data_IF_886835622305
#
_entry.id   IF_886835622305
#
_cell.length_a   1.000
_cell.length_b   1.000
_cell.length_c   1.000
_cell.angle_alpha   90.00
_cell.angle_beta   90.00
_cell.angle_gamma   90.00
#
_symmetry.space_group_name_H-M   'P 1'
#
loop_
_entity.id
_entity.type
_entity.pdbx_description
1 polymer ?
#
# COMPACT_ATOMS: atom_id res chain seq x y z
N UNK A 1 14.84 7.24 -10.56
CA UNK A 1 14.70 7.14 -9.45
C UNK A 1 15.25 5.26 -9.47
N UNK A 2 16.13 5.05 -8.23
CA UNK A 2 16.45 3.70 -8.39
C UNK A 2 15.51 3.44 -7.12
N UNK A 3 14.68 1.85 -7.25
CA UNK A 3 14.00 1.84 -6.78
C UNK A 3 13.82 0.15 -6.88
N UNK A 4 14.90 -0.60 -6.05
CA UNK A 4 14.72 -1.72 -5.36
C UNK A 4 13.38 -2.89 -5.91
N UNK A 5 13.70 -4.01 -6.18
CA UNK A 5 11.97 -4.52 -6.64
C UNK A 5 12.72 -6.05 -5.99
N UNK A 6 11.59 -7.26 -5.82
CA UNK A 6 11.33 -8.36 -5.98
C UNK A 6 9.98 -8.58 -6.97
N UNK A 7 10.63 -9.77 -7.68
CA UNK A 7 9.05 -10.59 -8.79
C UNK A 7 9.23 -12.05 -8.15
N UNK A 8 8.12 -12.74 -8.42
CA UNK A 8 7.91 -13.86 -8.31
C UNK A 8 6.90 -14.10 -9.38
N UNK A 9 6.98 -15.55 -9.01
CA UNK A 9 5.56 -15.88 -10.37
C UNK A 9 6.19 -16.29 -11.70
N UNK A 10 5.44 -17.17 -12.62
CA UNK A 10 5.63 -16.94 -14.39
C UNK A 10 5.92 -15.74 -14.98
N UNK A 11 6.57 -15.63 -15.50
CA UNK A 11 6.62 -14.79 -16.54
C UNK A 11 5.89 -13.82 -17.73
N UNK A 12 4.52 -14.60 -18.00
CA UNK A 12 3.31 -15.25 -18.89
C UNK A 12 2.31 -14.88 -17.73
N UNK A 13 2.36 -14.98 -16.59
CA UNK A 13 1.48 -14.72 -15.45
C UNK A 13 1.17 -13.26 -15.40
N UNK A 14 -0.35 -13.13 -14.77
CA UNK A 14 -0.71 -11.93 -14.11
C UNK A 14 -0.10 -11.22 -14.13
N UNK A 15 0.00 -9.81 -14.04
CA UNK A 15 1.02 -9.13 -13.75
C UNK A 15 -0.09 -8.06 -12.57
N UNK A 16 0.73 -8.11 -11.38
CA UNK A 16 0.75 -7.84 -9.91
C UNK A 16 1.41 -6.55 -9.81
N UNK A 17 1.37 -5.52 -9.14
CA UNK A 17 2.37 -4.59 -8.51
C UNK A 17 1.76 -4.28 -7.51
N UNK A 18 2.78 -4.38 -6.30
CA UNK A 18 2.66 -4.48 -4.91
C UNK A 18 3.13 -3.22 -4.05
N UNK A 19 2.35 -2.00 -3.91
CA UNK A 19 2.67 -1.10 -3.07
C UNK A 19 2.46 -0.84 -1.67
N UNK A 20 3.52 -0.75 -0.95
CA UNK A 20 3.91 -0.96 0.78
C UNK A 20 3.37 0.22 1.38
N UNK A 21 3.28 0.75 2.97
CA UNK A 21 2.57 1.38 3.18
C UNK A 21 3.85 2.16 3.70
N UNK A 22 3.04 3.88 3.97
CA UNK A 22 4.14 4.92 4.51
C UNK A 22 5.07 4.23 5.60
N UNK A 23 6.12 4.53 5.56
CA UNK A 23 7.20 4.18 6.76
C UNK A 23 8.08 2.34 5.99
N UNK A 24 6.65 2.03 5.50
CA UNK A 24 7.78 0.41 5.52
C UNK A 24 8.00 -0.37 4.27
N UNK A 25 8.59 -1.14 3.46
CA UNK A 25 8.83 -1.79 2.27
C UNK A 25 8.58 -2.85 1.90
N UNK A 26 9.23 -3.12 0.06
CA UNK A 26 8.81 -4.35 -0.05
C UNK A 26 9.00 -5.06 0.61
N UNK A 27 9.82 -5.43 2.05
CA UNK A 27 9.55 -6.55 2.44
C UNK A 27 8.03 -7.01 3.56
N UNK A 28 7.11 -5.94 3.64
CA UNK A 28 5.85 -6.55 3.70
C UNK A 28 5.19 -7.29 3.38
N UNK A 29 5.55 -7.61 1.99
CA UNK A 29 4.84 -8.74 0.94
C UNK A 29 5.67 -10.04 1.24
N UNK A 30 6.60 -10.15 1.56
CA UNK A 30 7.56 -11.31 1.31
C UNK A 30 6.87 -12.69 1.46
N UNK A 31 6.12 -12.56 2.92
CA UNK A 31 5.16 -13.58 2.74
C UNK A 31 3.87 -13.96 1.90
N UNK A 32 3.82 -12.84 1.56
CA UNK A 32 2.13 -12.96 1.19
C UNK A 32 2.61 -13.08 -0.50
N UNK A 33 3.68 -12.99 -1.16
CA UNK A 33 4.12 -13.34 -2.72
C UNK A 33 4.30 -14.62 -2.79
N UNK A 34 5.26 -15.48 -1.57
CA UNK A 34 5.45 -16.30 -1.06
C UNK A 34 3.92 -17.52 -1.03
N UNK A 35 2.99 -16.74 -0.97
CA UNK A 35 1.62 -17.60 -1.06
C UNK A 35 0.47 -17.25 -1.96
N UNK A 36 1.33 -16.74 -3.39
CA UNK A 36 0.72 -16.72 -4.53
C UNK A 36 0.91 -18.18 -5.27
N UNK A 37 0.31 -18.29 -5.91
CA UNK A 37 0.34 -19.21 -6.82
C UNK A 37 0.88 -18.48 -8.23
N UNK A 38 1.86 -19.77 -8.88
CA UNK A 38 3.04 -19.37 -9.92
C UNK A 38 2.04 -18.23 -11.54
N UNK A 39 0.67 -18.62 -11.40
CA UNK A 39 -0.06 -17.70 -12.70
C UNK A 39 -0.27 -16.30 -12.50
N UNK A 40 0.60 -15.88 -11.34
CA UNK A 40 0.17 -14.51 -10.56
C UNK A 40 1.87 -14.11 -11.04
N UNK A 41 2.51 -13.26 -11.35
CA UNK A 41 3.45 -12.60 -11.58
C UNK A 41 3.68 -11.34 -11.02
N UNK A 42 3.97 -11.70 -9.60
CA UNK A 42 3.74 -10.52 -8.65
C UNK A 42 5.26 -9.55 -8.63
N UNK A 43 5.20 -8.43 -8.63
CA UNK A 43 6.09 -7.71 -8.04
C UNK A 43 6.01 -6.36 -7.06
N UNK A 44 6.80 -6.52 -6.22
CA UNK A 44 6.69 -5.25 -5.29
C UNK A 44 8.19 -4.63 -5.27
N UNK A 45 8.33 -3.47 -4.76
CA UNK A 45 9.25 -2.13 -4.82
C UNK A 45 9.30 -1.61 -3.70
N UNK A 46 10.06 -1.13 -3.78
CA UNK A 46 10.23 -0.58 -2.21
C UNK A 46 9.97 1.43 -3.04
N UNK A 47 9.39 2.29 -2.51
CA UNK A 47 8.96 3.47 -2.93
C UNK A 47 10.05 4.23 -2.48
N UNK A 48 9.76 5.33 -3.54
CA UNK A 48 10.80 6.91 -3.58
C UNK A 48 11.10 6.89 -1.32
N UNK A 49 12.22 7.11 -1.07
CA UNK A 49 12.51 7.87 -0.21
C UNK A 49 12.00 6.51 1.48
N UNK A 50 11.88 5.16 0.85
CA UNK A 50 11.74 4.08 1.65
C UNK A 50 12.35 3.02 1.48
N UNK A 51 12.66 1.81 2.36
CA UNK A 51 13.27 0.93 2.00
C UNK A 51 14.49 1.14 1.62
N UNK A 52 15.13 0.72 0.78
CA UNK A 52 16.46 1.01 -0.19
C UNK A 52 16.34 1.71 -1.16
N UNK A 53 15.23 2.36 -1.44
CA UNK A 53 15.24 2.83 -2.54
C UNK A 53 16.06 4.51 -2.60
N UNK A 54 15.88 4.85 -3.75
CA UNK A 54 16.68 6.27 -3.64
C UNK A 54 15.69 7.20 -2.81
N UNK A 55 16.61 8.52 -2.15
CA UNK A 55 16.02 8.99 -0.98
C UNK A 55 15.94 10.57 -1.62
N UNK A 56 15.03 11.18 -2.77
CA UNK A 56 15.29 12.23 -3.25
C UNK A 56 15.32 13.36 -2.28
N UNK A 57 15.90 14.57 -2.48
CA UNK A 57 15.27 15.71 -1.33
C UNK A 57 14.34 16.14 -0.90
N UNK A 58 13.77 16.13 -2.28
CA UNK A 58 11.13 16.71 -2.70
C UNK A 58 11.21 15.61 -3.28
N UNK A 59 10.24 15.87 -3.44
CA UNK A 59 9.13 14.85 -4.54
C UNK A 59 8.46 13.74 -3.61
N UNK A 60 7.78 14.32 -2.61
CA UNK A 60 6.93 12.98 -1.79
C UNK A 60 5.71 13.59 -1.84
N UNK A 61 5.07 14.05 -2.75
CA UNK A 61 3.50 14.55 -2.88
C UNK A 61 2.99 12.78 -3.61
N UNK A 62 1.67 12.77 -3.07
CA UNK A 62 0.63 11.65 -3.77
C UNK A 62 0.74 10.77 -5.34
N UNK A 63 1.46 12.24 -5.83
CA UNK A 63 1.56 12.23 -7.62
C UNK A 63 2.84 11.75 -7.83
N UNK A 64 3.72 12.36 -7.05
CA UNK A 64 5.53 11.66 -7.36
C UNK A 64 5.51 10.15 -6.82
N UNK A 65 4.50 9.01 -6.04
CA UNK A 65 4.66 7.98 -5.55
C UNK A 65 3.64 7.46 -6.75
N UNK A 66 2.66 7.93 -7.71
CA UNK A 66 1.71 7.30 -8.64
C UNK A 66 2.88 7.50 -10.02
N UNK A 67 3.16 8.58 -10.04
CA UNK A 67 4.34 8.79 -11.32
C UNK A 67 5.52 7.38 -11.34
N UNK A 68 5.91 7.12 -10.16
CA UNK A 68 6.84 6.07 -10.00
C UNK A 68 5.97 4.52 -10.32
N UNK A 69 5.25 4.60 -10.36
CA UNK A 69 4.31 3.16 -10.48
C UNK A 69 4.47 3.28 -11.94
N UNK A 70 3.98 4.35 -12.92
CA UNK A 70 4.30 4.15 -13.83
C UNK A 70 5.62 4.24 -14.53
N UNK A 71 6.80 5.19 -14.24
CA UNK A 71 8.19 4.63 -14.50
C UNK A 71 8.51 3.22 -14.27
N UNK A 72 8.02 2.71 -13.07
CA UNK A 72 8.49 1.32 -12.42
C UNK A 72 7.96 -0.04 -13.37
N UNK A 73 6.69 0.10 -13.93
CA UNK A 73 6.11 -0.20 -14.79
C UNK A 73 6.69 -0.28 -16.36
N UNK A 74 6.93 1.03 -16.37
CA UNK A 74 7.53 0.49 -18.12
C UNK A 74 9.22 0.22 -17.51
N UNK A 75 10.22 0.72 -16.77
CA UNK A 75 11.17 -0.29 -16.63
C UNK A 75 11.09 -1.77 -16.28
N UNK A 76 9.86 -2.43 -15.66
CA UNK A 76 10.15 -3.89 -16.26
C UNK A 76 9.11 -4.60 -17.10
N UNK A 77 8.99 -3.50 -18.14
CA UNK A 77 8.13 -3.60 -19.39
C UNK A 77 6.63 -4.27 -19.13
N UNK A 78 6.03 -3.64 -17.94
CA UNK A 78 4.45 -3.83 -18.10
C UNK A 78 3.69 -3.06 -18.47
N UNK A 79 2.81 -2.95 -19.98
CA UNK A 79 1.83 -2.14 -20.43
C UNK A 79 0.93 -1.70 -19.24
N UNK A 80 0.39 -2.85 -18.66
CA UNK A 80 -0.51 -2.69 -17.48
C UNK A 80 -0.50 -4.08 -16.28
N UNK A 81 -1.32 -3.84 -15.57
CA UNK A 81 -1.26 -4.84 -14.03
C UNK A 81 -2.40 -4.41 -13.30
N UNK A 82 -2.64 -5.11 -12.14
CA UNK A 82 -3.42 -5.41 -10.95
C UNK A 82 -2.67 -4.44 -10.10
N UNK A 83 -2.60 -3.95 -9.39
CA UNK A 83 -2.14 -3.08 -8.12
C UNK A 83 -3.12 -3.25 -7.01
N UNK A 84 -1.73 -3.58 -5.98
CA UNK A 84 -2.29 -3.93 -5.07
C UNK A 84 -1.66 -2.72 -3.83
N UNK A 85 -2.84 -2.06 -2.62
CA UNK A 85 -2.01 -1.33 -2.54
C UNK A 85 -2.48 -1.44 -1.02
N UNK A 86 -0.91 -1.70 0.06
CA UNK A 86 -1.45 -1.37 1.59
C UNK A 86 -1.46 -0.01 2.35
N UNK A 87 -2.67 0.32 2.77
CA UNK A 87 -2.82 1.31 3.46
C UNK A 87 -1.89 2.70 2.73
N UNK A 88 -1.20 3.66 2.62
CA UNK A 88 -0.97 4.58 2.20
C UNK A 88 -0.95 3.96 0.60
N UNK A 89 0.10 3.01 0.51
CA UNK A 89 0.31 2.27 -0.80
C UNK A 89 -0.77 2.10 -1.42
N UNK A 90 -2.23 2.06 -0.50
CA UNK A 90 -3.81 2.25 -1.62
C UNK A 90 -3.94 3.21 -2.19
N UNK A 91 -3.39 4.32 -1.51
CA UNK A 91 -3.89 6.01 -2.08
C UNK A 91 -2.91 6.10 -3.14
N UNK A 92 -2.11 5.31 -2.86
CA UNK A 92 -1.12 5.98 -4.32
C UNK A 92 -1.67 5.04 -5.34
N UNK A 93 -2.05 3.63 -5.75
CA UNK A 93 -2.58 2.60 -6.15
C UNK A 93 -4.07 3.71 -6.68
N UNK A 94 -5.09 3.99 -5.58
CA UNK A 94 -6.29 4.76 -6.31
C UNK A 94 -5.32 5.85 -7.24
N UNK A 95 -4.74 7.22 -6.70
CA UNK A 95 -4.14 7.71 -7.66
C UNK A 95 -3.87 7.44 -9.17
N UNK A 96 -2.91 6.77 -9.53
CA UNK A 96 -2.06 5.56 -10.56
C UNK A 96 -3.63 5.67 -11.10
N UNK A 97 -4.59 4.55 -10.60
CA UNK A 97 -5.88 3.97 -11.14
C UNK A 97 -6.80 5.37 -12.08
N UNK A 98 -6.76 6.19 -11.42
CA UNK A 98 -7.58 7.51 -11.94
C UNK A 98 -6.96 8.17 -12.85
N UNK A 99 -5.26 8.70 -12.47
CA UNK A 99 -4.81 8.73 -13.99
C UNK A 99 -4.10 7.94 -15.19
N UNK A 100 -4.21 6.75 -14.77
CA UNK A 100 -3.85 5.51 -16.20
C UNK A 100 -4.61 4.61 -15.78
N UNK A 101 -6.20 4.75 -16.26
CA UNK A 101 -7.34 3.92 -15.83
C UNK A 101 -6.89 2.57 -17.17
N UNK A 102 -6.01 2.67 -18.15
CA UNK A 102 -6.14 1.85 -19.24
C UNK A 102 -4.86 1.13 -18.68
N UNK A 103 -4.05 1.47 -17.64
CA UNK A 103 -2.64 0.51 -17.13
C UNK A 103 -3.12 0.11 -15.90
N UNK A 104 -4.44 0.13 -15.49
CA UNK A 104 -4.90 -0.52 -14.37
C UNK A 104 -5.56 -1.70 -14.27
N UNK A 105 -5.36 -2.96 -14.77
CA UNK A 105 -6.24 -3.99 -15.01
C UNK A 105 -7.21 -4.46 -13.81
N UNK A 106 -6.95 -3.95 -12.58
CA UNK A 106 -7.32 -4.44 -11.44
C UNK A 106 -7.13 -3.78 -10.26
N UNK A 107 -7.69 -3.57 -8.90
CA UNK A 107 -6.96 -2.71 -7.56
C UNK A 107 -7.82 -3.31 -6.73
N UNK A 108 -6.54 -4.10 -5.63
CA UNK A 108 -6.61 -4.37 -4.76
C UNK A 108 -6.02 -3.35 -3.48
N UNK A 109 -7.25 -3.12 -2.53
CA UNK A 109 -6.90 -1.71 -1.60
C UNK A 109 -7.06 -2.60 -0.04
N UNK A 110 -6.11 -2.50 0.52
CA UNK A 110 -5.70 -3.59 1.83
C UNK A 110 -5.70 -2.69 2.89
N UNK A 111 -6.55 -2.13 3.65
CA UNK A 111 -6.57 -1.09 4.84
C UNK A 111 -6.48 0.17 4.37
N UNK A 112 -6.56 0.86 2.95
CA UNK A 112 -6.46 1.70 2.55
C UNK A 112 -7.20 3.04 2.79
N UNK A 113 -6.71 3.64 2.92
CA UNK A 113 -8.19 5.46 3.10
C UNK A 113 -8.54 5.90 1.54
N UNK A 114 -9.54 6.19 2.31
CA UNK A 114 -10.41 6.82 0.99
C UNK A 114 -9.97 8.21 0.80
N UNK A 115 -9.58 9.12 2.01
CA UNK A 115 -9.17 10.10 1.88
C UNK A 115 -8.36 10.01 3.22
N UNK A 116 -7.50 10.97 3.12
CA UNK A 116 -6.26 11.45 4.97
C UNK A 116 -6.53 12.66 4.57
N UNK A 117 -7.34 13.76 3.67
CA UNK A 117 -7.54 14.83 3.86
C UNK A 117 -8.84 14.94 4.67
N UNK A 118 -8.18 16.06 6.22
CA UNK A 118 -8.66 16.71 7.14
C UNK A 118 -8.43 17.56 8.13
N UNK A 119 -8.66 17.61 9.09
CA UNK A 119 -8.18 18.19 10.15
C UNK A 119 -6.85 17.43 10.84
N UNK A 120 -6.13 17.76 10.59
CA UNK A 120 -4.39 17.36 10.74
C UNK A 120 -4.40 16.67 11.66
N UNK A 121 -4.28 15.34 11.91
CA UNK A 121 -4.40 14.67 13.36
C UNK A 121 -3.31 14.70 14.09
N UNK A 122 -3.37 14.80 15.42
CA UNK A 122 -2.29 14.87 16.43
C UNK A 122 -1.16 14.26 15.78
N UNK A 123 -1.22 13.42 15.56
CA UNK A 123 0.25 12.29 15.21
C UNK A 123 1.02 13.41 14.43
N UNK A 124 0.91 13.92 13.56
CA UNK A 124 1.66 14.83 12.41
C UNK A 124 2.39 16.10 13.46
N UNK A 125 1.73 16.58 14.54
CA UNK A 125 2.62 17.39 15.54
C UNK A 125 4.08 16.24 15.71
N UNK A 126 3.61 15.26 16.38
CA UNK A 126 4.29 14.33 15.97
C UNK A 126 6.02 14.06 15.59
N UNK A 127 5.01 13.57 14.04
CA UNK A 127 6.10 13.36 13.30
C UNK A 127 6.99 14.43 12.82
N UNK A 128 6.28 15.86 13.08
CA UNK A 128 7.25 17.51 12.87
C UNK A 128 8.30 17.40 13.62
N UNK A 129 8.17 16.89 14.77
CA UNK A 129 9.57 17.06 15.50
C UNK A 129 10.49 15.97 15.67
N UNK A 130 10.11 14.90 14.21
CA UNK A 130 11.17 13.90 14.75
C UNK A 130 12.19 14.14 13.66
N UNK A 131 13.49 13.67 14.67
CA UNK A 131 14.85 13.77 14.09
C UNK A 131 16.00 12.70 13.97
N UNK A 132 16.84 12.45 12.91
CA UNK A 132 17.52 11.35 12.89
C UNK A 132 18.69 11.07 13.80
N UNK A 133 18.92 10.25 14.45
CA UNK A 133 18.31 9.24 14.51
C UNK A 133 17.17 8.75 14.78
N UNK A 134 16.09 8.17 14.06
CA UNK A 134 14.92 8.18 14.66
C UNK A 134 14.51 7.02 15.72
N UNK A 135 13.87 7.45 16.87
CA UNK A 135 13.94 5.99 18.25
C UNK A 135 13.13 4.81 18.04
N UNK A 136 13.97 3.93 18.07
CA UNK A 136 13.51 2.25 17.89
C UNK A 136 12.42 1.91 18.61
N UNK A 137 12.38 2.44 20.13
CA UNK A 137 11.50 2.11 21.14
C UNK A 137 10.28 2.76 20.62
N UNK A 138 10.05 4.30 19.90
CA UNK A 138 9.27 4.79 19.17
C UNK A 138 8.37 4.01 18.07
N UNK A 139 9.35 3.65 17.46
CA UNK A 139 9.04 2.93 15.55
C UNK A 139 8.41 1.58 16.41
N UNK A 140 8.63 1.05 17.19
CA UNK A 140 8.11 -0.11 17.75
C UNK A 140 7.08 -0.61 18.22
N UNK A 141 6.68 0.90 19.28
CA UNK A 141 5.55 1.29 19.68
C UNK A 141 4.33 1.52 18.75
N UNK A 142 4.64 2.60 17.69
CA UNK A 142 4.16 2.69 16.71
C UNK A 142 3.39 1.60 15.98
N UNK A 143 4.76 0.33 15.47
CA UNK A 143 4.46 -0.62 15.05
C UNK A 143 3.45 -1.71 15.29
N UNK A 144 3.41 -1.92 16.66
CA UNK A 144 2.54 -2.56 17.43
C UNK A 144 1.29 -1.83 17.37
N UNK A 145 1.16 -0.65 17.51
CA UNK A 145 -0.08 -0.07 17.56
C UNK A 145 -1.17 -0.16 16.27
N UNK A 146 -0.68 -0.48 15.34
CA UNK A 146 -1.50 -1.03 14.01
C UNK A 146 -1.75 -2.11 13.64
N UNK A 147 -1.39 -3.18 14.75
CA UNK A 147 -2.21 -4.81 14.35
C UNK A 147 -3.20 -5.03 15.67
N UNK A 148 -3.94 -5.45 15.39
CA UNK A 148 -4.88 -6.41 16.78
C UNK A 148 -4.08 -7.81 16.84
N UNK A 149 -3.90 -8.40 15.81
CA UNK A 149 -3.74 -9.96 16.06
C UNK A 149 -2.58 -9.87 16.40
N UNK A 150 -1.67 -10.87 17.12
CA UNK A 150 -0.39 -11.26 17.41
C UNK A 150 0.39 -11.93 16.47
N UNK A 151 1.19 -10.47 16.17
CA UNK A 151 2.11 -11.12 14.78
C UNK A 151 3.32 -11.32 15.38
N UNK A 152 3.96 -12.48 14.74
CA UNK A 152 5.36 -13.49 14.93
C UNK A 152 6.84 -12.39 14.86
N UNK A 153 7.54 -12.29 16.18
CA UNK A 153 8.33 -11.51 16.71
C UNK A 153 9.30 -11.23 15.21
N UNK A 154 9.77 -11.84 14.41
CA UNK A 154 10.26 -11.99 13.41
C UNK A 154 9.99 -11.30 12.23
N UNK A 155 8.90 -10.88 12.29
CA UNK A 155 7.72 -10.36 11.08
C UNK A 155 7.77 -8.49 11.33
N UNK A 156 7.96 -8.81 12.89
CA UNK A 156 7.70 -6.89 13.86
C UNK A 156 8.60 -6.74 13.69
N UNK A 157 9.62 -7.29 13.79
CA UNK A 157 11.58 -7.04 13.95
C UNK A 157 11.94 -5.98 12.64
N UNK A 158 11.66 -7.15 11.68
CA UNK A 158 12.02 -7.05 10.14
C UNK A 158 10.94 -5.20 9.20
N UNK A 159 9.85 -5.64 10.46
CA UNK A 159 8.86 -4.05 9.88
C UNK A 159 9.63 -2.80 10.57
N UNK A 160 10.14 -2.99 12.15
CA UNK A 160 10.37 -2.18 12.90
C UNK A 160 11.74 -1.84 11.76
N UNK A 161 12.81 -2.43 11.68
CA UNK A 161 14.01 -2.76 10.51
C UNK A 161 13.64 -1.77 9.62
N UNK A 162 12.57 -2.17 8.88
CA UNK A 162 12.66 -1.16 7.47
C UNK A 162 11.86 0.09 7.62
N UNK A 163 11.29 0.74 8.37
CA UNK A 163 11.23 2.04 9.32
C UNK A 163 11.85 2.86 9.52
N UNK A 164 12.74 1.74 10.28
CA UNK A 164 14.25 2.84 10.50
C UNK A 164 15.26 3.26 9.88
N UNK A 165 15.10 2.67 8.28
CA UNK A 165 15.65 3.10 7.08
C UNK A 165 15.19 4.42 6.44
N UNK A 166 14.10 4.79 6.68
CA UNK A 166 13.17 6.04 6.11
C UNK A 166 14.21 7.15 7.18
N UNK A 167 14.68 8.12 6.73
CA UNK A 167 14.86 9.44 7.59
C UNK A 167 14.01 10.44 8.10
N UNK A 168 14.06 11.06 8.95
CA UNK A 168 13.22 11.38 9.65
C UNK A 168 12.64 12.76 8.45
N UNK A 169 13.06 13.48 7.63
CA UNK A 169 12.84 14.49 6.42
C UNK A 169 11.66 13.68 5.58
N UNK A 170 11.78 12.43 5.38
CA UNK A 170 11.41 11.51 4.60
C UNK A 170 9.98 11.60 5.15
N UNK A 171 9.91 10.98 6.87
CA UNK A 171 8.71 10.38 7.67
C UNK A 171 7.76 12.15 7.14
N UNK A 172 8.10 13.26 7.38
CA UNK A 172 7.85 14.51 7.27
C UNK A 172 7.29 14.78 5.90
N UNK A 173 7.93 14.86 5.18
CA UNK A 173 7.50 14.84 3.81
C UNK A 173 6.35 14.61 3.18
N UNK A 174 6.56 13.01 3.26
CA UNK A 174 5.91 11.92 2.52
C UNK A 174 4.14 11.92 3.32
N UNK A 175 4.36 11.93 4.92
CA UNK A 175 3.37 12.29 5.12
C UNK A 175 2.81 13.45 5.03
N UNK A 176 3.22 14.83 4.72
CA UNK A 176 2.38 15.85 4.57
C UNK A 176 1.79 16.13 3.35
N UNK A 177 2.54 15.12 2.62
CA UNK A 177 2.35 14.85 0.89
C UNK A 177 0.93 13.85 0.96
N UNK A 178 0.82 13.12 1.85
CA UNK A 178 -0.32 11.96 1.86
C UNK A 178 -1.49 13.18 2.44
N UNK A 179 -1.29 13.71 3.68
CA UNK A 179 -2.39 14.58 4.42
C UNK A 179 -2.83 15.46 3.74
N UNK A 180 -2.16 16.31 2.94
CA UNK A 180 -2.56 17.43 1.58
C UNK A 180 -2.85 17.01 0.58
N UNK A 181 -2.90 15.76 -0.07
CA UNK A 181 -3.21 14.94 -1.30
C UNK A 181 -4.87 15.77 -1.36
N UNK A 182 -5.28 15.75 -2.52
CA UNK A 182 -6.27 16.06 -3.50
C UNK A 182 -6.77 14.29 -3.05
N UNK A 183 -7.91 13.98 -2.89
CA UNK A 183 -8.47 12.18 -2.56
C UNK A 183 -8.89 11.81 -4.10
N UNK A 184 -8.38 11.30 -4.56
CA UNK A 184 -8.18 10.26 -5.91
C UNK A 184 -9.42 9.90 -6.19
N UNK A 185 -10.56 9.61 -5.08
CA UNK A 185 -11.73 9.71 -5.95
C UNK A 185 -13.08 11.32 -6.33
N UNK A 186 -12.42 11.81 -5.66
CA UNK A 186 -12.41 13.68 -5.79
C UNK A 186 -12.25 13.93 -7.07
N UNK A 187 -11.23 13.17 -7.95
CA UNK A 187 -10.90 14.08 -9.18
C UNK A 187 -11.22 13.18 -10.14
N UNK A 188 -11.48 11.96 -9.93
CA UNK A 188 -11.66 11.17 -10.92
C UNK A 188 -12.46 9.99 -10.64
N UNK A 189 -12.43 9.00 -11.15
CA UNK A 189 -13.12 7.80 -11.17
C UNK A 189 -12.13 6.60 -11.39
N UNK A 190 -12.19 5.41 -10.60
CA UNK A 190 -11.94 4.02 -10.81
C UNK A 190 -13.20 3.10 -11.65
N UNK A 191 -12.18 2.87 -12.29
CA UNK A 191 -13.25 1.65 -13.47
C UNK A 191 -12.76 0.45 -13.40
N UNK A 192 -11.09 0.19 -12.86
CA UNK A 192 -10.81 -1.09 -12.65
C UNK A 192 -11.79 -1.92 -11.65
N UNK A 193 -11.85 -3.42 -11.98
CA UNK A 193 -12.45 -4.24 -10.61
C UNK A 193 -11.66 -4.33 -9.63
N UNK A 194 -11.83 -3.68 -8.66
CA UNK A 194 -11.50 -2.93 -7.32
C UNK A 194 -12.14 -4.63 -6.13
N UNK A 195 -10.91 -4.84 -5.31
CA UNK A 195 -11.17 -5.55 -4.09
C UNK A 195 -10.59 -4.74 -2.99
N UNK A 196 -11.18 -4.18 -1.90
CA UNK A 196 -10.90 -3.63 -0.99
C UNK A 196 -11.49 -4.26 0.17
N UNK A 197 -10.20 -5.19 1.06
CA UNK A 197 -10.34 -5.58 2.41
C UNK A 197 -9.86 -4.82 3.18
N UNK A 198 -10.54 -4.73 4.57
CA UNK A 198 -10.78 -4.15 5.54
C UNK A 198 -10.58 -5.14 7.34
N UNK A 199 -9.50 -4.41 8.22
CA UNK A 199 -9.43 -4.65 8.95
C UNK A 199 -10.81 -4.51 10.41
N UNK A 200 -11.60 -5.20 10.91
CA UNK A 200 -12.72 -4.45 11.73
C UNK A 200 -12.17 -4.17 12.88
N UNK A 201 -10.95 -4.66 13.57
CA UNK A 201 -10.05 -3.88 14.70
C UNK A 201 -9.10 -2.58 14.11
N UNK A 202 -9.08 -2.55 12.91
CA UNK A 202 -8.30 -0.93 12.37
C UNK A 202 -8.92 -0.02 13.61
N UNK A 203 -7.80 0.71 13.64
CA UNK A 203 -7.70 1.79 15.06
C UNK A 203 -7.83 3.29 14.28
N UNK A 204 -7.50 2.82 13.02
CA UNK A 204 -6.62 4.35 12.23
C UNK A 204 -7.70 4.45 11.05
N UNK A 205 -8.45 3.80 10.54
CA UNK A 205 -9.45 3.94 9.30
C UNK A 205 -10.49 3.46 9.83
N UNK A 206 -11.90 4.18 9.78
CA UNK A 206 -13.09 3.89 9.97
C UNK A 206 -13.65 3.25 9.19
N UNK A 207 -14.62 2.21 9.56
CA UNK A 207 -15.51 1.36 8.79
C UNK A 207 -16.40 2.40 7.56
N UNK A 208 -17.48 3.20 8.06
CA UNK A 208 -18.10 4.05 7.19
C UNK A 208 -17.19 4.70 5.96
N UNK A 209 -15.94 4.97 6.25
CA UNK A 209 -14.99 5.35 4.65
C UNK A 209 -14.67 3.91 3.96
N UNK A 210 -14.68 2.98 4.44
CA UNK A 210 -14.88 1.84 3.61
C UNK A 210 -15.68 1.60 2.67
N UNK A 211 -17.14 1.85 3.36
CA UNK A 211 -18.36 1.20 2.73
C UNK A 211 -18.86 2.48 1.64
N UNK A 212 -18.15 3.80 1.84
CA UNK A 212 -18.42 4.78 1.26
C UNK A 212 -17.12 5.10 -0.09
N UNK A 213 -16.53 4.26 0.32
CA UNK A 213 -15.09 4.13 -1.22
C UNK A 213 -16.13 2.36 -1.91
N UNK A 214 -16.29 1.45 -0.83
CA UNK A 214 -17.22 0.73 -2.02
C UNK A 214 -18.29 1.25 -2.78
N UNK A 215 -18.86 2.01 -2.30
CA UNK A 215 -20.15 2.65 -2.74
C UNK A 215 -19.47 3.28 -4.17
N UNK A 216 -18.57 4.01 -4.13
CA UNK A 216 -18.29 5.32 -5.06
C UNK A 216 -17.66 4.42 -6.20
N UNK A 217 -17.06 3.39 -5.87
CA UNK A 217 -15.78 2.55 -6.95
C UNK A 217 -16.96 1.75 -7.41
N UNK A 218 -17.22 1.90 -8.70
CA UNK A 218 -18.52 0.36 -9.45
C UNK A 218 -17.85 -0.49 -9.60
N UNK A 219 -18.86 -1.40 -8.92
CA UNK A 219 -18.62 -3.02 -8.99
C UNK A 219 -17.67 -3.57 -7.98
N UNK A 220 -16.83 -2.35 -6.51
CA UNK A 220 -15.78 -2.84 -5.82
C UNK A 220 -17.07 -3.64 -5.17
N UNK A 221 -15.65 -4.84 -4.37
CA UNK A 221 -16.02 -5.67 -3.20
C UNK A 221 -15.22 -5.42 -2.16
N UNK A 222 -16.38 -5.42 -0.83
CA UNK A 222 -15.55 -5.07 0.21
C UNK A 222 -15.42 -6.63 0.95
N UNK A 223 -14.56 -6.74 1.25
CA UNK A 223 -14.63 -7.86 2.27
C UNK A 223 -13.83 -7.55 3.82
N UNK A 224 -14.40 -7.56 4.68
CA UNK A 224 -14.20 -7.53 6.26
C UNK A 224 -13.60 -8.37 6.76
N UNK A 225 -12.13 -8.06 7.38
CA UNK A 225 -11.60 -9.24 8.45
C UNK A 225 -12.12 -9.03 10.06
N UNK A 226 -12.85 -10.19 10.52
CA UNK A 226 -13.34 -9.27 11.69
C UNK A 226 -12.44 -8.76 13.13
N UNK A 227 -11.11 -10.00 12.77
CA UNK A 227 -10.14 -9.81 13.77
C UNK A 227 -8.83 -9.50 13.46
N UNK A 228 -8.92 -8.84 12.21
CA UNK A 228 -7.87 -8.00 12.19
C UNK A 228 -7.81 -6.60 12.29
N UNK A 229 -6.86 -6.24 12.21
CA UNK A 229 -6.16 -4.65 12.37
C UNK A 229 -6.31 -3.36 11.07
N UNK A 230 -5.13 -2.56 11.48
CA UNK A 230 -4.96 -1.78 10.22
C UNK A 230 -4.19 -2.77 8.94
N UNK A 231 -3.23 -3.89 9.31
CA UNK A 231 -2.23 -4.40 8.62
C UNK A 231 -2.62 -5.55 7.88
N UNK A 232 -3.73 -5.74 6.90
CA UNK A 232 -4.19 -7.13 6.68
C UNK A 232 -3.01 -7.95 5.70
N UNK A 233 -2.10 -7.64 5.38
CA UNK A 233 -1.24 -7.83 4.62
C UNK A 233 -0.25 -8.51 5.60
N UNK A 234 0.26 -8.32 6.55
CA UNK A 234 0.36 -8.75 7.71
C UNK A 234 -0.12 -9.95 8.77
N UNK A 235 -1.15 -9.78 9.06
CA UNK A 235 -2.28 -10.23 9.99
C UNK A 235 -3.17 -11.60 9.57
N UNK A 236 -3.17 -11.37 7.92
CA UNK A 236 -4.55 -12.12 7.75
C UNK A 236 -3.67 -12.76 5.86
N UNK A 237 -2.24 -12.44 5.68
CA UNK A 237 -1.32 -12.68 4.19
C UNK A 237 -2.10 -13.61 3.54
N UNK A 238 -2.51 -15.39 4.29
CA UNK A 238 -2.84 -16.16 3.84
C UNK A 238 -4.70 -15.57 3.20
N UNK A 239 -5.47 -15.28 3.84
CA UNK A 239 -6.48 -14.73 3.65
C UNK A 239 -6.60 -13.80 2.31
N UNK A 240 -4.88 -12.85 2.46
CA UNK A 240 -5.39 -11.41 1.30
C UNK A 240 -5.11 -12.50 0.35
N UNK A 241 -3.93 -13.10 0.53
CA UNK A 241 -3.20 -14.07 -0.91
C UNK A 241 -4.52 -14.83 -1.65
N UNK A 242 -5.58 -15.46 -0.57
CA UNK A 242 -6.81 -15.90 -1.54
C UNK A 242 -7.52 -15.18 -2.55
N UNK A 243 -7.99 -13.68 -1.42
CA UNK A 243 -8.53 -13.10 -2.32
C UNK A 243 -8.18 -12.42 -3.36
N UNK A 244 -7.10 -12.19 -3.28
CA UNK A 244 -6.08 -11.26 -4.52
C UNK A 244 -6.28 -12.60 -5.59
N UNK A 245 -6.30 -13.59 -5.10
CA UNK A 245 -5.77 -14.52 -6.06
C UNK A 245 -7.29 -14.90 -7.03
N UNK A 246 -8.27 -14.75 -6.37
CA UNK A 246 -9.40 -14.79 -6.99
C UNK A 246 -10.01 -13.29 -7.94
N UNK A 247 -9.30 -12.10 -7.53
CA UNK A 247 -9.22 -11.35 -8.31
C UNK A 247 -8.99 -11.19 -9.54
N UNK A 248 -7.71 -11.79 -9.59
CA UNK A 248 -6.79 -11.97 -10.73
C UNK A 248 -7.35 -13.23 -11.51
N UNK A 249 -7.72 -14.49 -10.96
CA UNK A 249 -8.49 -15.49 -12.09
C UNK A 249 -10.02 -14.66 -12.25
N UNK A 250 -10.49 -13.58 -11.67
CA UNK A 250 -11.67 -13.10 -12.34
C UNK A 250 -11.83 -12.18 -13.55
N UNK A 251 -10.59 -11.91 -13.65
CA UNK A 251 -9.55 -10.48 -14.72
C UNK A 251 -9.47 -11.79 -15.65
N UNK A 252 -8.34 -12.63 -15.61
CA UNK A 252 -8.30 -13.72 -16.89
C UNK A 252 -9.32 -14.64 -17.75
N UNK A 253 -10.68 -14.87 -16.60
CA UNK A 253 -11.52 -14.84 -17.71
C UNK A 253 -12.58 -14.29 -18.50
N UNK A 254 -11.90 -12.73 -18.40
CA UNK A 254 -12.53 -11.58 -19.14
C UNK A 254 -12.26 -11.88 -20.60
#
# INVERSE_FOLDING_TARGET
LELPYIATGDPEGVPVVLLHAWLDSLRCFDQLMAGLPERIRAFAFDQRGHGDAAKPADGYELRDFADDVGAFMDAVGLDAAVLVGASSGGYVAQRFAVDEPARTLGLALLGSPRSLRGPRPRFADVVATLEDPIDAAFVRELSEGMVAAEVPEAVMATLCKENLKVPARVWREAFDGLLTAEPPLDTGRISAPTLIVWGARDSLLARADQEAMAAEISGARLVIYPDVGHLPVIEARERVAADLTALCDALAAR
#
